data_IF_602995430866
#
_entry.id   IF_602995430866
#
_cell.length_a   1.000
_cell.length_b   1.000
_cell.length_c   1.000
_cell.angle_alpha   90.00
_cell.angle_beta   90.00
_cell.angle_gamma   90.00
#
_symmetry.space_group_name_H-M   'P 1'
#
loop_
_entity.id
_entity.type
_entity.pdbx_description
1 polymer ?
#
# COMPACT_ATOMS: atom_id res chain seq x y z
N UNK A 1 -14.64 3.02 39.71
CA UNK A 1 -14.32 2.90 37.98
C UNK A 1 -13.58 3.50 37.79
N UNK A 2 -12.26 3.42 37.87
CA UNK A 2 -11.43 4.33 37.29
C UNK A 2 -10.30 3.71 36.55
N UNK A 3 -10.82 3.90 35.52
CA UNK A 3 -10.13 3.84 33.63
C UNK A 3 -8.61 3.86 34.08
N UNK A 4 -7.74 2.77 33.53
CA UNK A 4 -6.57 2.56 33.72
C UNK A 4 -6.14 3.54 32.02
N UNK A 5 -5.48 4.64 32.23
CA UNK A 5 -4.82 5.91 31.30
C UNK A 5 -3.90 5.09 30.69
N UNK A 6 -3.66 4.87 29.16
CA UNK A 6 -2.72 4.19 28.43
C UNK A 6 -1.58 5.46 28.26
N UNK A 7 -0.60 4.56 28.91
CA UNK A 7 0.46 5.82 28.76
C UNK A 7 1.11 5.51 26.96
N UNK A 8 1.11 6.76 26.55
CA UNK A 8 1.37 6.95 24.57
C UNK A 8 2.64 7.55 24.46
N UNK A 9 3.48 6.62 24.91
CA UNK A 9 5.00 6.73 24.32
C UNK A 9 5.17 5.86 22.81
N UNK A 10 5.84 6.71 21.37
CA UNK A 10 6.19 6.40 20.31
C UNK A 10 7.91 6.39 20.58
N UNK A 11 8.48 5.05 20.36
CA UNK A 11 9.87 4.99 20.31
C UNK A 11 10.44 4.96 18.93
N UNK A 12 11.57 6.26 18.64
CA UNK A 12 11.73 6.26 17.45
C UNK A 12 13.12 5.26 17.07
N UNK A 13 13.96 4.53 16.36
CA UNK A 13 14.65 3.58 16.09
C UNK A 13 15.51 4.13 15.22
N UNK A 14 17.40 4.71 15.38
CA UNK A 14 18.29 4.76 14.74
C UNK A 14 19.25 3.36 14.85
N UNK A 15 19.72 2.90 13.58
CA UNK A 15 20.07 1.97 13.94
C UNK A 15 21.62 1.86 13.10
N UNK A 16 22.72 1.56 14.30
CA UNK A 16 24.43 1.23 14.11
C UNK A 16 24.31 0.07 14.31
N UNK A 17 25.10 -0.67 13.52
CA UNK A 17 25.61 -2.09 13.47
C UNK A 17 27.04 -1.86 14.19
N UNK A 18 28.09 -2.76 15.03
CA UNK A 18 28.99 -2.74 15.67
C UNK A 18 29.30 -4.50 15.64
N UNK A 19 30.48 -4.83 15.39
CA UNK A 19 31.31 -5.86 15.53
C UNK A 19 32.31 -6.15 16.69
N UNK A 20 32.08 -6.90 17.41
CA UNK A 20 32.89 -7.29 18.41
C UNK A 20 33.55 -8.38 18.06
N UNK A 21 34.73 -8.52 17.98
CA UNK A 21 35.36 -10.14 17.46
C UNK A 21 36.26 -9.70 18.95
N UNK A 22 36.00 -11.32 20.03
CA UNK A 22 36.89 -12.17 20.65
C UNK A 22 37.07 -13.00 20.26
N UNK A 23 38.17 -13.80 20.96
CA UNK A 23 39.59 -14.92 20.34
C UNK A 23 38.68 -16.18 19.83
N UNK A 24 37.09 -16.56 20.07
CA UNK A 24 36.65 -17.91 19.22
C UNK A 24 35.51 -17.47 19.15
N UNK A 25 34.77 -16.17 19.20
CA UNK A 25 33.20 -16.16 18.75
C UNK A 25 33.02 -14.43 18.21
N UNK A 26 32.13 -14.51 16.95
CA UNK A 26 31.74 -13.35 16.47
C UNK A 26 30.26 -13.49 17.17
N UNK A 27 29.85 -11.73 17.71
CA UNK A 27 28.92 -11.62 18.62
C UNK A 27 28.58 -10.54 17.73
N UNK A 28 27.42 -10.72 17.40
CA UNK A 28 26.17 -9.06 16.75
C UNK A 28 26.11 -8.61 18.13
N UNK A 29 26.34 -7.56 18.10
CA UNK A 29 25.90 -6.48 19.58
C UNK A 29 24.97 -5.07 18.80
N UNK A 30 23.75 -5.60 18.70
CA UNK A 30 22.74 -4.31 18.48
C UNK A 30 22.94 -3.61 19.67
N UNK A 31 23.46 -2.00 19.49
CA UNK A 31 23.31 -0.94 19.85
C UNK A 31 21.57 0.01 19.22
N UNK A 32 20.91 0.66 20.44
CA UNK A 32 19.80 1.12 19.86
C UNK A 32 20.24 2.54 20.41
N UNK A 33 19.65 3.40 20.14
CA UNK A 33 19.61 4.68 20.61
C UNK A 33 18.21 5.27 21.04
N UNK A 34 17.79 5.65 21.93
CA UNK A 34 16.52 5.77 22.22
C UNK A 34 16.42 7.29 22.48
N UNK A 35 15.81 8.14 21.88
CA UNK A 35 15.43 9.42 21.79
C UNK A 35 14.43 9.85 22.45
N UNK A 36 13.89 10.43 23.34
CA UNK A 36 12.54 10.68 24.02
C UNK A 36 12.63 12.02 22.83
N UNK A 37 11.14 12.39 22.19
CA UNK A 37 11.15 13.61 21.27
C UNK A 37 9.37 13.97 22.29
N UNK A 38 9.21 15.39 22.30
CA UNK A 38 8.07 15.81 22.64
C UNK A 38 6.62 15.14 21.84
N UNK A 39 5.74 14.88 22.68
CA UNK A 39 4.25 14.84 21.60
C UNK A 39 4.37 15.92 20.37
N UNK A 40 4.53 16.58 20.77
CA UNK A 40 4.07 18.33 19.39
C UNK A 40 5.48 18.11 18.84
N UNK A 41 6.54 17.77 18.71
CA UNK A 41 7.52 17.86 17.80
C UNK A 41 7.16 17.86 16.27
N UNK A 42 6.96 17.15 15.98
CA UNK A 42 6.18 16.90 14.49
C UNK A 42 4.55 18.04 13.85
N UNK A 43 4.31 18.49 15.14
CA UNK A 43 3.07 19.34 14.40
C UNK A 43 3.25 20.58 14.03
N UNK A 44 2.88 20.60 12.83
CA UNK A 44 2.99 21.64 11.74
C UNK A 44 1.76 22.60 11.99
N UNK A 45 2.18 23.86 12.21
CA UNK A 45 1.33 25.18 12.34
C UNK A 45 -0.15 24.52 11.01
N UNK A 46 -1.28 25.12 11.85
CA UNK A 46 -2.56 24.69 11.08
C UNK A 46 -2.77 26.02 9.99
N UNK A 47 -1.90 27.00 9.95
CA UNK A 47 -1.57 27.90 8.63
C UNK A 47 -0.73 26.82 7.51
N UNK A 48 0.24 25.94 7.82
CA UNK A 48 0.38 25.61 6.80
C UNK A 48 0.44 24.15 6.59
N UNK A 49 -0.79 24.27 7.18
CA UNK A 49 -1.60 22.40 6.33
C UNK A 49 -2.05 22.69 5.38
N UNK A 50 -1.43 22.00 4.14
CA UNK A 50 -1.77 22.12 2.80
C UNK A 50 -2.96 20.65 2.87
N UNK A 51 -4.07 21.48 2.44
CA UNK A 51 -5.46 20.64 2.16
C UNK A 51 -5.42 20.03 0.67
N UNK A 52 -6.00 18.63 0.88
CA UNK A 52 -6.34 17.98 -0.75
C UNK A 52 -5.01 17.46 -1.09
N UNK A 53 -5.22 17.49 -3.01
CA UNK A 53 -3.58 16.82 -3.20
C UNK A 53 -2.57 17.58 -3.07
N UNK A 54 -1.26 16.65 -2.18
CA UNK A 54 0.14 17.58 -2.66
C UNK A 54 0.48 18.04 -3.72
N UNK A 55 1.22 18.87 -3.49
CA UNK A 55 2.03 19.29 -4.85
C UNK A 55 2.98 18.68 -5.30
N UNK A 56 3.22 18.24 -6.15
CA UNK A 56 3.88 16.97 -7.29
C UNK A 56 2.98 15.37 -7.03
N UNK A 57 2.15 15.34 -6.39
CA UNK A 57 1.47 14.30 -6.34
C UNK A 57 1.11 13.63 -8.05
N UNK A 58 1.50 12.62 -7.84
CA UNK A 58 1.83 11.87 -9.11
C UNK A 58 0.47 10.42 -9.15
N UNK A 59 -1.17 10.74 -9.35
CA UNK A 59 -2.41 9.90 -9.44
C UNK A 59 -2.17 9.21 -10.68
N UNK A 60 -1.53 9.02 -11.53
CA UNK A 60 -1.42 8.36 -12.69
C UNK A 60 -0.19 7.14 -12.76
N UNK A 61 0.63 6.83 -11.58
CA UNK A 61 1.85 6.31 -11.01
C UNK A 61 0.78 4.67 -10.33
N UNK A 62 1.29 3.44 -10.60
CA UNK A 62 0.75 2.67 -9.96
C UNK A 62 1.79 2.38 -8.57
N UNK A 63 1.18 1.85 -7.31
CA UNK A 63 2.21 1.75 -6.97
C UNK A 63 1.82 0.43 -5.85
N UNK A 64 2.42 -0.56 -6.05
CA UNK A 64 2.37 -1.74 -5.97
C UNK A 64 1.96 -2.27 -4.17
N UNK A 65 0.72 -2.58 -4.35
CA UNK A 65 -0.12 -3.12 -2.85
C UNK A 65 -1.22 -1.77 -3.09
N UNK A 66 -1.58 -0.46 -4.04
CA UNK A 66 -2.78 0.30 -3.99
C UNK A 66 -2.83 -0.50 -5.75
N UNK A 67 -4.56 -0.78 -5.00
CA UNK A 67 -5.55 -1.11 -6.70
C UNK A 67 -6.06 0.28 -7.53
N UNK A 68 -5.90 -0.03 -8.75
CA UNK A 68 -6.39 1.05 -9.92
C UNK A 68 -6.70 0.46 -10.72
N UNK A 69 -7.84 1.29 -11.16
CA UNK A 69 -8.80 0.64 -11.95
C UNK A 69 -8.31 1.61 -13.30
N UNK A 70 -7.25 2.74 -13.48
CA UNK A 70 -7.00 3.26 -15.17
C UNK A 70 -6.44 2.50 -15.99
N UNK A 71 -5.95 1.04 -15.71
CA UNK A 71 -5.29 0.26 -16.82
C UNK A 71 -5.90 -0.46 -17.22
N UNK A 72 -7.30 -0.74 -17.36
CA UNK A 72 -7.97 -1.11 -18.28
C UNK A 72 -9.05 -0.35 -18.51
N UNK A 73 -9.64 -0.60 -19.91
CA UNK A 73 -10.29 0.25 -20.43
C UNK A 73 -12.13 -0.32 -19.75
N UNK A 74 -12.76 0.34 -19.26
CA UNK A 74 -14.08 0.09 -18.91
C UNK A 74 -15.46 0.96 -18.56
N UNK A 75 -16.20 0.57 -19.03
CA UNK A 75 -17.77 1.62 -18.51
C UNK A 75 -18.30 1.21 -17.50
N UNK A 76 -18.33 2.23 -17.00
CA UNK A 76 -19.43 2.02 -15.55
C UNK A 76 -20.70 2.56 -15.48
N UNK A 77 -21.78 1.87 -14.81
CA UNK A 77 -22.92 2.25 -14.50
C UNK A 77 -23.75 1.76 -13.32
N UNK A 78 -24.64 2.59 -12.70
CA UNK A 78 -25.20 2.33 -11.49
C UNK A 78 -26.49 1.35 -11.99
N UNK A 79 -26.63 0.26 -11.22
CA UNK A 79 -27.48 -0.57 -11.06
C UNK A 79 -27.79 -1.56 -10.05
N UNK A 80 -29.05 -1.59 -10.03
CA UNK A 80 -29.74 -2.57 -9.28
C UNK A 80 -29.39 -4.01 -9.33
N UNK A 81 -28.61 -4.49 -8.69
CA UNK A 81 -27.92 -5.85 -8.57
C UNK A 81 -27.54 -6.51 -7.44
N UNK A 82 -27.91 -7.62 -7.41
CA UNK A 82 -28.00 -8.31 -5.79
C UNK A 82 -26.33 -9.06 -5.77
N UNK A 83 -25.83 -7.89 -5.65
CA UNK A 83 -23.80 -7.74 -5.38
C UNK A 83 -23.92 -8.25 -3.41
N UNK A 84 -23.36 -9.39 -3.57
CA UNK A 84 -23.06 -10.14 -2.41
C UNK A 84 -21.61 -9.61 -1.93
N UNK A 85 -21.33 -8.44 -1.38
CA UNK A 85 -19.98 -8.17 -0.41
C UNK A 85 -19.91 -8.30 0.77
N UNK A 86 -21.03 -9.35 1.56
CA UNK A 86 -20.96 -9.64 2.77
C UNK A 86 -21.74 -11.18 3.01
N UNK A 87 -22.53 -11.52 3.76
CA UNK A 87 -23.56 -12.64 3.59
C UNK A 87 -24.51 -12.41 3.18
N UNK A 88 -25.00 -10.97 3.23
CA UNK A 88 -26.42 -10.92 2.50
C UNK A 88 -26.15 -10.29 0.99
N UNK A 89 -27.34 -9.81 0.42
CA UNK A 89 -27.26 -9.40 -0.92
C UNK A 89 -27.81 -8.04 -0.96
N UNK A 90 -26.67 -6.91 -1.88
CA UNK A 90 -27.51 -5.72 -1.37
C UNK A 90 -28.57 -5.18 -2.12
N UNK A 91 -29.73 -3.91 -1.64
CA UNK A 91 -30.92 -4.18 -2.29
C UNK A 91 -30.85 -2.86 -2.62
N UNK A 92 -29.28 -1.92 -3.05
CA UNK A 92 -29.28 -1.17 -3.38
C UNK A 92 -29.07 -1.24 -4.60
N UNK A 93 -28.39 0.14 -5.43
CA UNK A 93 -27.28 0.58 -6.69
C UNK A 93 -26.26 -0.41 -5.91
N UNK A 94 -25.38 -0.56 -7.29
CA UNK A 94 -23.83 -0.83 -6.75
C UNK A 94 -23.35 -0.41 -8.30
N UNK A 95 -21.94 0.38 -8.33
CA UNK A 95 -21.56 1.04 -9.56
C UNK A 95 -21.15 -0.69 -9.98
N UNK A 96 -21.61 -0.69 -11.38
CA UNK A 96 -21.30 -1.95 -12.12
C UNK A 96 -20.16 -1.53 -13.26
N UNK A 97 -19.31 -1.87 -13.07
CA UNK A 97 -18.08 -1.85 -13.96
C UNK A 97 -18.13 -3.31 -15.17
N UNK A 98 -17.95 -2.69 -16.58
CA UNK A 98 -18.19 -3.33 -17.70
C UNK A 98 -16.66 -2.98 -18.58
N UNK A 99 -15.91 -4.31 -18.76
CA UNK A 99 -14.84 -4.57 -19.62
C UNK A 99 -15.09 -5.00 -21.47
N UNK A 100 -14.76 -3.70 -22.29
CA UNK A 100 -15.27 -4.32 -23.47
C UNK A 100 -14.06 -5.59 -23.77
N UNK A 101 -15.01 -6.37 -24.48
CA UNK A 101 -13.98 -7.29 -25.23
C UNK A 101 -12.54 -7.13 -26.10
N UNK A 102 -11.74 -7.45 -26.07
CA UNK A 102 -10.39 -6.93 -26.60
C UNK A 102 -10.56 -7.93 -28.00
N UNK A 103 -10.29 -7.24 -28.88
CA UNK A 103 -9.95 -8.01 -30.43
C UNK A 103 -8.79 -8.64 -30.48
N UNK A 104 -7.45 -8.35 -29.54
CA UNK A 104 -6.36 -8.82 -29.44
C UNK A 104 -6.00 -10.35 -28.97
N UNK A 105 -7.22 -10.55 -27.83
CA UNK A 105 -7.27 -11.51 -27.23
C UNK A 105 -7.70 -13.06 -28.08
N UNK A 106 -8.19 -12.62 -29.44
CA UNK A 106 -9.24 -13.55 -30.21
C UNK A 106 -8.22 -14.53 -30.92
N UNK A 107 -6.56 -13.61 -31.87
CA UNK A 107 -5.88 -13.99 -32.50
C UNK A 107 -4.65 -14.64 -32.12
N UNK A 108 -4.41 -14.58 -30.82
CA UNK A 108 -3.19 -14.79 -29.80
C UNK A 108 -3.09 -16.31 -29.01
N UNK A 109 -2.50 -16.77 -29.09
CA UNK A 109 -2.10 -17.75 -28.49
C UNK A 109 -1.39 -17.69 -26.86
N UNK A 110 -2.80 -17.43 -26.03
CA UNK A 110 -2.41 -16.89 -24.76
C UNK A 110 -1.01 -17.94 -24.18
N UNK A 111 -0.94 -18.93 -24.55
CA UNK A 111 0.25 -19.77 -24.07
C UNK A 111 1.23 -19.40 -23.70
N UNK A 112 1.83 -18.69 -25.76
CA UNK A 112 2.83 -18.33 -25.90
C UNK A 112 3.19 -17.14 -25.36
N UNK A 113 2.74 -15.99 -24.88
CA UNK A 113 2.92 -14.56 -24.60
C UNK A 113 3.00 -15.11 -22.82
N UNK A 114 2.22 -15.77 -22.19
CA UNK A 114 2.67 -15.94 -20.39
C UNK A 114 4.12 -16.22 -20.32
N UNK A 115 4.13 -17.19 -21.26
CA UNK A 115 5.82 -17.97 -20.91
C UNK A 115 6.96 -16.89 -21.35
N UNK A 116 6.63 -16.29 -22.27
CA UNK A 116 7.17 -15.19 -22.86
C UNK A 116 7.93 -14.13 -22.33
N UNK A 117 6.46 -13.94 -21.00
CA UNK A 117 6.91 -12.55 -20.06
C UNK A 117 7.04 -13.51 -18.89
N UNK A 118 7.24 -14.32 -18.00
CA UNK A 118 7.83 -14.89 -16.82
C UNK A 118 9.18 -14.71 -17.55
N UNK A 119 9.78 -15.39 -18.56
CA UNK A 119 11.73 -15.55 -18.70
C UNK A 119 12.29 -14.25 -18.65
N UNK A 120 11.28 -13.20 -18.87
CA UNK A 120 11.76 -11.70 -19.04
C UNK A 120 12.19 -11.23 -17.65
N UNK A 121 11.74 -11.86 -16.41
CA UNK A 121 12.00 -11.31 -15.11
C UNK A 121 12.87 -11.95 -14.86
N UNK A 122 13.63 -12.75 -14.98
CA UNK A 122 14.97 -13.36 -14.86
C UNK A 122 16.13 -13.34 -15.24
N UNK A 123 16.26 -12.21 -16.28
CA UNK A 123 17.51 -11.44 -16.88
C UNK A 123 17.78 -10.02 -16.51
#
# INVERSE_FOLDING_TARGET
MTGKRWNDKEIHMDRTYYFVMNHHRLSFVFFFRVQEIGMNEFRIPRTEVVYGLLPGVRLDVVFPGFPTMKRIEHTAELRFADIKVFQQPSKKQSMILKIPKRSDFDKVDLTYYALKHELNIFI
#
